data_IF_893193467754
#
_entry.id   IF_893193467754
#
_cell.length_a   1.000
_cell.length_b   1.000
_cell.length_c   1.000
_cell.angle_alpha   90.00
_cell.angle_beta   90.00
_cell.angle_gamma   90.00
#
_symmetry.space_group_name_H-M   'P 1'
#
loop_
_entity.id
_entity.type
_entity.pdbx_description
1 polymer ?
#
# COMPACT_ATOMS: atom_id res chain seq x y z
N UNK A 1 24.58 -26.56 -0.09
CA UNK A 1 24.41 -25.05 -0.46
C UNK A 1 25.43 -24.49 -0.51
N UNK A 2 25.24 -23.89 -1.35
CA UNK A 2 26.38 -22.64 -1.98
C UNK A 2 26.22 -21.23 -1.28
N UNK A 3 27.61 -20.67 -0.84
CA UNK A 3 27.35 -19.33 -0.28
C UNK A 3 26.72 -18.28 -0.71
N UNK A 4 26.63 -18.21 -2.16
CA UNK A 4 26.41 -17.53 -3.08
C UNK A 4 24.93 -17.23 -2.96
N UNK A 5 24.13 -18.55 -2.91
CA UNK A 5 22.39 -18.62 -2.66
C UNK A 5 21.84 -17.80 -1.64
N UNK A 6 22.84 -17.84 0.15
CA UNK A 6 22.57 -17.09 0.54
C UNK A 6 22.58 -16.35 0.62
N UNK A 7 23.99 -15.25 0.11
CA UNK A 7 24.02 -14.37 0.25
C UNK A 7 22.83 -13.04 -0.75
N UNK A 8 22.55 -13.93 -1.75
CA UNK A 8 21.24 -13.53 -2.82
C UNK A 8 19.63 -13.43 -2.05
N UNK A 9 20.04 -14.30 -1.02
CA UNK A 9 18.67 -14.52 -0.28
C UNK A 9 18.17 -13.75 0.68
N UNK A 10 19.48 -12.78 1.42
CA UNK A 10 19.52 -12.10 2.04
C UNK A 10 19.50 -10.37 1.34
N UNK A 11 20.02 -10.41 0.25
CA UNK A 11 19.59 -9.33 -0.43
C UNK A 11 18.35 -9.32 -0.79
N UNK A 12 17.37 -10.14 -0.87
CA UNK A 12 16.06 -9.81 -1.59
C UNK A 12 15.59 -9.76 -0.34
N UNK A 13 15.35 -10.43 0.74
CA UNK A 13 14.74 -10.28 1.83
C UNK A 13 14.52 -8.46 2.24
N UNK A 14 16.19 -8.28 2.28
CA UNK A 14 15.98 -6.31 2.44
C UNK A 14 15.53 -5.25 1.66
N UNK A 15 15.55 -5.98 0.55
CA UNK A 15 14.80 -5.10 -0.65
C UNK A 15 13.44 -5.43 -0.43
N UNK A 16 12.93 -6.43 -0.19
CA UNK A 16 11.49 -6.88 0.61
C UNK A 16 10.88 -5.53 1.51
N UNK A 17 11.84 -5.63 2.69
CA UNK A 17 11.28 -4.57 3.98
C UNK A 17 11.73 -3.25 3.32
N UNK A 18 12.64 -2.56 2.90
CA UNK A 18 13.13 -1.04 2.14
C UNK A 18 11.59 -1.06 1.67
N UNK A 19 10.99 -1.81 0.64
CA UNK A 19 9.53 -1.21 -0.31
C UNK A 19 8.85 -1.43 0.84
N UNK A 20 8.49 -2.28 1.99
CA UNK A 20 7.40 -1.96 3.10
C UNK A 20 7.64 -0.64 3.64
N UNK A 21 8.86 -0.49 4.21
CA UNK A 21 9.15 1.05 4.78
C UNK A 21 8.43 2.27 3.72
N UNK A 22 9.31 1.98 2.83
CA UNK A 22 8.82 3.25 1.03
C UNK A 22 7.56 3.26 1.11
N UNK A 23 6.45 1.96 0.90
CA UNK A 23 5.34 2.30 0.75
C UNK A 23 4.43 3.24 1.88
N UNK A 24 5.22 2.46 3.21
CA UNK A 24 4.71 3.23 4.36
C UNK A 24 4.65 4.20 4.41
N UNK A 25 6.01 5.11 4.09
CA UNK A 25 6.10 6.68 4.53
C UNK A 25 5.38 7.56 2.90
N UNK A 26 4.98 6.75 2.09
CA UNK A 26 4.64 7.47 1.17
C UNK A 26 3.06 7.49 1.14
N UNK A 27 2.40 6.14 1.88
CA UNK A 27 0.91 6.16 2.81
C UNK A 27 0.71 7.29 3.86
N UNK A 28 1.72 6.94 4.56
CA UNK A 28 1.60 8.37 6.25
C UNK A 28 1.91 9.86 4.79
N UNK A 29 2.52 10.16 4.19
CA UNK A 29 2.37 11.29 3.37
C UNK A 29 1.14 11.91 2.45
N UNK A 30 0.53 10.61 2.10
CA UNK A 30 -0.47 11.21 1.46
C UNK A 30 -1.39 11.24 2.39
N UNK A 31 -1.61 10.85 3.42
CA UNK A 31 -2.84 11.30 4.77
C UNK A 31 -2.40 12.16 5.29
N UNK A 32 -1.10 12.80 4.73
CA UNK A 32 -0.72 14.17 5.90
C UNK A 32 -0.27 14.19 6.60
N UNK A 33 0.34 13.03 7.82
CA UNK A 33 0.53 13.01 9.12
C UNK A 33 1.62 13.77 9.11
N UNK A 34 1.89 14.75 10.16
CA UNK A 34 3.29 15.20 10.44
C UNK A 34 4.24 14.15 10.79
N UNK A 35 5.25 15.15 10.30
CA UNK A 35 6.61 14.38 9.94
C UNK A 35 7.43 13.57 10.90
N UNK A 36 7.45 13.89 11.98
CA UNK A 36 7.90 13.35 13.44
C UNK A 36 6.57 11.76 13.63
N UNK A 37 5.61 12.53 14.18
CA UNK A 37 4.63 11.50 14.15
C UNK A 37 4.61 10.38 12.74
N UNK A 38 4.33 10.47 11.68
CA UNK A 38 4.45 9.78 10.61
C UNK A 38 5.63 8.74 10.43
N UNK A 39 6.88 9.50 11.43
CA UNK A 39 7.85 8.68 11.28
C UNK A 39 8.00 7.51 12.61
N UNK A 40 7.43 8.04 13.74
CA UNK A 40 7.18 7.50 15.14
C UNK A 40 6.02 5.85 14.37
N UNK A 41 5.11 6.00 13.55
CA UNK A 41 3.99 5.46 13.06
C UNK A 41 4.69 4.09 12.40
N UNK A 42 5.26 4.72 11.41
CA UNK A 42 6.28 3.81 10.60
C UNK A 42 7.14 2.72 11.23
N UNK A 43 7.44 3.52 11.85
CA UNK A 43 8.37 2.04 13.09
C UNK A 43 7.85 1.59 13.36
N UNK A 44 6.99 2.02 14.18
CA UNK A 44 5.50 1.29 15.30
C UNK A 44 5.12 -0.23 14.09
N UNK A 45 4.75 0.40 12.82
CA UNK A 45 4.23 -0.79 11.54
C UNK A 45 5.29 -2.05 11.42
N UNK A 46 6.13 -1.37 11.34
CA UNK A 46 7.65 -2.11 10.86
C UNK A 46 7.86 -3.19 12.18
N UNK A 47 7.98 -2.42 13.59
CA UNK A 47 8.19 -3.58 14.66
C UNK A 47 7.21 -4.62 15.23
N UNK A 48 5.49 -4.03 14.61
CA UNK A 48 4.18 -4.75 14.50
C UNK A 48 4.59 -5.98 13.51
N UNK A 49 4.83 -5.84 12.29
CA UNK A 49 5.27 -7.04 11.40
C UNK A 49 6.02 -7.83 11.66
N UNK A 50 7.44 -7.08 12.17
CA UNK A 50 8.65 -8.28 12.63
C UNK A 50 7.92 -9.22 13.84
N UNK A 51 6.98 -8.86 14.40
CA UNK A 51 6.71 -9.40 15.33
C UNK A 51 6.14 -11.21 15.02
N UNK A 52 5.31 -10.86 13.83
CA UNK A 52 5.10 -11.79 12.99
C UNK A 52 5.43 -13.16 12.92
N UNK A 53 5.10 -14.31 13.38
CA UNK A 53 5.82 -15.64 13.31
C UNK A 53 5.42 -16.66 11.85
N UNK A 54 4.81 -15.67 10.90
CA UNK A 54 4.42 -16.30 9.28
C UNK A 54 4.53 -14.51 8.42
N UNK A 55 5.55 -14.46 7.76
CA UNK A 55 5.33 -13.69 6.51
C UNK A 55 5.80 -14.04 5.35
N UNK A 56 4.87 -14.25 4.53
CA UNK A 56 4.65 -14.39 3.17
C UNK A 56 5.47 -13.25 2.60
N UNK A 57 5.11 -11.99 2.81
CA UNK A 57 6.44 -10.74 2.29
C UNK A 57 5.76 -9.63 3.48
N UNK A 58 7.41 -9.48 3.75
CA UNK A 58 7.50 -8.43 4.41
C UNK A 58 6.43 -7.25 4.02
N UNK A 59 6.47 -6.29 2.97
CA UNK A 59 5.76 -5.43 2.31
C UNK A 59 4.63 -5.58 2.86
N UNK A 60 3.39 -6.83 2.76
CA UNK A 60 2.32 -6.66 2.81
C UNK A 60 2.40 -7.17 4.19
N UNK A 61 2.93 -7.54 4.92
CA UNK A 61 2.72 -7.63 6.67
C UNK A 61 3.13 -6.09 6.89
N UNK A 62 3.93 -5.29 6.87
CA UNK A 62 4.39 -4.19 7.44
C UNK A 62 2.88 -3.18 6.97
N UNK A 63 2.08 -3.30 5.54
CA UNK A 63 1.07 -2.18 5.34
C UNK A 63 0.14 -3.17 6.23
N UNK A 64 -0.32 -4.03 6.59
CA UNK A 64 -1.26 -4.44 6.94
C UNK A 64 -0.91 -4.34 8.91
N UNK A 65 0.02 -4.27 9.09
CA UNK A 65 0.46 -3.55 10.27
C UNK A 65 0.01 -2.06 10.53
N UNK A 66 0.31 -1.44 9.66
CA UNK A 66 -0.11 0.12 9.57
C UNK A 66 -1.64 0.39 9.49
N UNK A 67 -2.41 -0.84 8.74
CA UNK A 67 -3.17 -0.43 8.70
C UNK A 67 -3.80 -0.72 9.97
N UNK A 68 -3.78 -1.62 10.76
CA UNK A 68 -4.56 -1.75 12.03
C UNK A 68 -3.90 -0.66 13.03
N UNK A 69 -2.92 -0.19 12.61
CA UNK A 69 -2.40 1.08 13.11
C UNK A 69 -3.10 2.46 13.55
N UNK A 70 -3.69 2.97 12.38
CA UNK A 70 -4.49 3.83 11.87
C UNK A 70 -5.75 3.97 12.08
N UNK A 71 -6.31 2.60 12.38
CA UNK A 71 -7.74 2.40 12.85
C UNK A 71 -7.68 2.64 14.58
N UNK A 72 -6.49 1.70 15.05
CA UNK A 72 -6.57 2.29 16.22
C UNK A 72 -6.75 3.58 16.78
N UNK A 73 -5.33 3.99 16.10
CA UNK A 73 -5.16 5.73 16.21
C UNK A 73 -6.51 6.59 15.75
N UNK A 74 -7.40 5.83 14.74
CA UNK A 74 -8.54 6.88 14.33
C UNK A 74 -7.85 8.03 13.38
N UNK A 75 -7.00 7.53 12.66
CA UNK A 75 -6.24 8.51 11.87
C UNK A 75 -7.13 8.60 10.36
N UNK A 76 -7.39 7.90 10.66
CA UNK A 76 -8.11 7.39 8.83
C UNK A 76 -9.78 8.37 9.12
N UNK A 77 -10.36 8.62 9.86
CA UNK A 77 -12.20 8.74 10.10
C UNK A 77 -11.69 10.38 10.29
N UNK A 78 -10.50 11.14 10.12
CA UNK A 78 -10.35 12.87 10.24
C UNK A 78 -10.68 12.90 8.55
N UNK A 79 -12.08 13.89 8.35
CA UNK A 79 -12.00 14.23 7.26
C UNK A 79 -10.76 15.10 7.01
N UNK A 80 -9.64 14.86 5.69
CA UNK A 80 -9.04 16.54 5.84
C UNK A 80 -9.44 17.49 5.10
N UNK A 81 -10.68 18.41 5.94
CA UNK A 81 -10.84 19.53 5.72
C UNK A 81 -9.64 20.72 5.68
N UNK A 82 -8.96 20.92 4.38
CA UNK A 82 -8.26 22.24 3.95
C UNK A 82 -7.35 21.87 3.83
N UNK A 83 -6.54 20.72 3.83
CA UNK A 83 -5.19 20.66 3.40
C UNK A 83 -5.06 20.35 1.78
N UNK A 84 -4.32 21.08 1.26
CA UNK A 84 -4.47 20.76 -0.34
C UNK A 84 -3.71 19.70 -0.51
N UNK A 85 -4.03 18.69 -1.32
CA UNK A 85 -3.32 17.76 -1.77
C UNK A 85 -1.89 17.84 -2.67
N UNK A 86 -1.08 17.72 -1.55
CA UNK A 86 0.45 17.77 -2.06
C UNK A 86 0.53 16.78 -3.21
N UNK A 87 0.01 15.81 -3.19
CA UNK A 87 0.41 14.57 -4.22
C UNK A 87 -0.35 15.13 -5.38
N UNK A 88 -1.34 15.80 -5.75
CA UNK A 88 -1.85 16.13 -6.33
C UNK A 88 -1.28 17.17 -7.61
N UNK A 89 -0.38 18.09 -6.70
CA UNK A 89 0.77 18.71 -7.28
C UNK A 89 2.08 18.43 -8.03
N UNK A 90 2.42 17.30 -7.23
CA UNK A 90 3.65 16.14 -7.65
C UNK A 90 3.50 15.60 -8.56
N UNK A 91 2.38 15.22 -8.37
CA UNK A 91 1.58 14.17 -9.34
C UNK A 91 -0.43 14.45 -9.99
N UNK A 92 -0.15 14.84 -11.26
CA UNK A 92 -1.31 15.22 -11.81
C UNK A 92 -2.36 14.02 -12.07
N UNK A 93 -2.46 13.25 -11.04
CA UNK A 93 -3.95 12.32 -11.34
C UNK A 93 -4.33 13.47 -10.99
N UNK A 94 -5.43 13.06 -12.19
CA UNK A 94 -6.73 14.40 -12.47
C UNK A 94 -7.31 14.13 -11.51
N UNK A 95 -7.83 14.95 -10.75
CA UNK A 95 -8.57 15.76 -9.84
C UNK A 95 -9.75 14.15 -10.01
N UNK A 96 -10.15 13.38 -9.36
CA UNK A 96 -11.07 12.02 -9.30
C UNK A 96 -12.58 13.60 -9.08
N UNK A 97 -12.63 13.86 -10.53
CA UNK A 97 -14.13 14.50 -10.48
C UNK A 97 -14.99 13.51 -9.55
N UNK A 98 -16.06 14.21 -8.66
CA UNK A 98 -16.66 13.02 -8.58
C UNK A 98 -17.78 12.83 -9.32
N UNK A 99 -18.04 13.24 -10.48
CA UNK A 99 -18.27 12.92 -12.01
C UNK A 99 -17.42 11.66 -12.78
N UNK A 100 -16.34 11.86 -12.38
CA UNK A 100 -14.61 10.94 -13.52
C UNK A 100 -15.19 9.60 -12.21
N UNK A 101 -15.97 8.67 -12.91
CA UNK A 101 -15.86 7.53 -12.69
C UNK A 101 -16.01 6.37 -11.61
N UNK A 102 -16.05 6.81 -10.23
CA UNK A 102 -16.30 5.57 -9.58
C UNK A 102 -18.10 5.70 -9.28
N UNK A 103 -18.45 4.41 -10.07
CA UNK A 103 -19.70 4.49 -9.98
C UNK A 103 -20.12 3.86 -8.75
N UNK A 104 -21.11 4.51 -8.15
CA UNK A 104 -21.95 4.35 -7.12
C UNK A 104 -22.37 3.02 -6.81
N UNK A 105 -22.63 2.46 -7.89
CA UNK A 105 -23.51 1.07 -8.64
C UNK A 105 -22.60 0.09 -8.78
N UNK A 106 -22.50 -1.24 -7.98
CA UNK A 106 -22.23 -2.18 -8.56
C UNK A 106 -22.26 -3.10 -9.87
N UNK A 107 -23.39 -2.41 -10.50
CA UNK A 107 -23.77 -2.33 -11.74
C UNK A 107 -22.24 -1.90 -13.07
N UNK A 108 -21.88 -1.10 -12.62
CA UNK A 108 -20.44 -1.05 -13.66
C UNK A 108 -19.18 -1.82 -13.79
N UNK A 109 -19.28 -2.76 -12.89
CA UNK A 109 -18.29 -4.28 -13.62
C UNK A 109 -18.59 -4.19 -14.62
N UNK A 110 -17.07 -4.41 -15.71
CA UNK A 110 -17.53 -5.15 -16.94
C UNK A 110 -17.43 -6.29 -16.65
N UNK A 111 -18.62 -6.98 -17.18
CA UNK A 111 -19.31 -8.37 -17.01
C UNK A 111 -17.56 -9.38 -17.18
N UNK A 112 -16.96 -9.94 -16.50
CA UNK A 112 -15.84 -10.49 -16.49
C UNK A 112 -16.22 -11.42 -17.40
N UNK A 113 -16.23 -11.57 -18.56
CA UNK A 113 -16.14 -12.95 -19.68
C UNK A 113 -15.16 -13.87 -19.46
N UNK A 114 -15.28 -14.44 -18.55
CA UNK A 114 -14.70 -15.47 -18.38
C UNK A 114 -15.37 -16.70 -19.20
N UNK A 115 -15.41 -16.38 -20.55
CA UNK A 115 -16.06 -17.33 -21.30
C UNK A 115 -14.97 -17.55 -22.79
N UNK A 116 -14.45 -18.37 -22.96
CA UNK A 116 -13.77 -18.94 -23.97
C UNK A 116 -13.35 -18.25 -25.14
N UNK A 117 -11.75 -18.14 -24.76
CA UNK A 117 -11.14 -18.14 -25.88
C UNK A 117 -10.66 -19.49 -26.06
N UNK A 118 -11.25 -20.66 -26.54
CA UNK A 118 -10.24 -21.44 -27.35
C UNK A 118 -10.18 -21.04 -28.89
N UNK A 119 -8.70 -21.04 -29.10
CA UNK A 119 -8.87 -20.55 -30.40
C UNK A 119 -9.01 -21.84 -31.46
N UNK A 120 -10.03 -21.57 -32.30
CA UNK A 120 -10.61 -22.38 -33.39
C UNK A 120 -9.29 -22.50 -34.45
N UNK A 121 -8.74 -24.20 -33.93
CA UNK A 121 -7.75 -24.10 -35.26
C UNK A 121 -7.95 -23.71 -36.82
N UNK A 122 -7.12 -23.01 -37.38
CA UNK A 122 -7.23 -23.20 -39.13
C UNK A 122 -5.96 -23.78 -39.73
#
# INVERSE_FOLDING_TARGET
>A
MNMDSSINSMWEAEREWQGGLERVLLYLRLLNVSGVEGLEIALEALRRARTRERIDSPASAVMGALRTLLEEKKISSRPIEGQENRFGSICPWPSLSEKAGVPRDAKSMPPLNRGSMTPDHL
#
